data_IF_685241558492
#
_entry.id   IF_685241558492
#
_cell.length_a   1.000
_cell.length_b   1.000
_cell.length_c   1.000
_cell.angle_alpha   90.00
_cell.angle_beta   90.00
_cell.angle_gamma   90.00
#
_symmetry.space_group_name_H-M   'P 1'
#
loop_
_entity.id
_entity.type
_entity.pdbx_description
1 polymer ?
#
# COMPACT_ATOMS: atom_id res chain seq x y z
N UNK A 1 12.84 -48.69 34.26
CA UNK A 1 13.29 -47.24 34.92
C UNK A 1 13.77 -46.72 33.74
N UNK A 2 12.83 -46.28 33.17
CA UNK A 2 12.26 -45.74 31.72
C UNK A 2 12.26 -43.76 32.31
N UNK A 3 14.01 -42.86 31.83
CA UNK A 3 13.70 -41.66 31.44
C UNK A 3 13.10 -41.52 29.93
N UNK A 4 11.94 -40.17 30.46
CA UNK A 4 11.19 -39.63 29.17
C UNK A 4 12.12 -38.36 28.41
N UNK A 5 12.21 -38.94 27.44
CA UNK A 5 13.30 -37.61 26.39
C UNK A 5 12.67 -36.53 26.13
N UNK A 6 13.05 -35.54 26.54
CA UNK A 6 12.21 -34.27 26.62
C UNK A 6 12.68 -33.25 25.21
N UNK A 7 11.57 -33.42 24.64
CA UNK A 7 11.60 -32.91 23.21
C UNK A 7 11.49 -31.28 23.27
N UNK A 8 12.46 -31.23 22.92
CA UNK A 8 12.50 -29.51 22.61
C UNK A 8 11.76 -28.97 21.58
N UNK A 9 10.72 -28.28 22.27
CA UNK A 9 9.76 -27.07 21.26
C UNK A 9 11.05 -26.05 20.49
N UNK A 10 11.08 -26.30 19.32
CA UNK A 10 11.69 -24.93 18.88
C UNK A 10 10.42 -24.23 18.67
N UNK A 11 10.84 -22.73 19.50
CA UNK A 11 9.83 -21.78 19.92
C UNK A 11 10.09 -20.86 17.91
N UNK A 12 9.10 -20.66 17.73
CA UNK A 12 8.81 -20.03 16.39
C UNK A 12 8.74 -18.54 16.65
N UNK A 13 9.67 -18.01 16.82
CA UNK A 13 9.63 -16.44 17.50
C UNK A 13 9.81 -15.45 16.56
N UNK A 14 9.33 -15.81 14.96
CA UNK A 14 10.00 -14.95 13.88
C UNK A 14 9.16 -14.58 12.87
N UNK A 15 7.62 -14.85 13.51
CA UNK A 15 6.62 -14.74 12.66
C UNK A 15 5.80 -13.65 13.12
N UNK A 16 6.13 -12.74 13.65
CA UNK A 16 4.75 -12.37 14.81
C UNK A 16 5.50 -10.43 14.28
N UNK A 17 6.48 -10.28 13.95
CA UNK A 17 6.86 -8.77 13.22
C UNK A 17 6.21 -8.14 12.03
N UNK A 18 6.03 -8.97 11.21
CA UNK A 18 5.21 -8.77 10.07
C UNK A 18 3.75 -8.69 10.00
N UNK A 19 2.72 -8.87 10.81
CA UNK A 19 1.55 -9.40 10.42
C UNK A 19 1.32 -8.52 11.44
N UNK A 20 0.95 -7.31 11.31
CA UNK A 20 0.12 -6.44 12.35
C UNK A 20 -1.40 -6.43 11.05
N UNK A 21 -2.42 -7.51 11.76
CA UNK A 21 -3.46 -7.38 10.76
C UNK A 21 -4.26 -6.43 11.12
N UNK A 22 -4.66 -5.53 10.17
CA UNK A 22 -5.54 -4.38 10.75
C UNK A 22 -7.00 -5.03 9.62
N UNK A 23 -8.04 -5.38 10.81
CA UNK A 23 -9.48 -6.07 10.31
C UNK A 23 -10.44 -4.94 10.48
N UNK A 24 -10.45 -4.06 9.48
CA UNK A 24 -11.36 -2.70 9.75
C UNK A 24 -12.34 -3.43 8.45
N UNK A 25 -13.65 -3.41 9.54
CA UNK A 25 -14.66 -3.76 9.26
C UNK A 25 -15.56 -2.55 8.44
N UNK A 26 -15.95 -2.16 6.79
CA UNK A 26 -16.63 -1.13 6.38
C UNK A 26 -17.85 -1.23 6.66
N UNK A 27 -18.32 -0.08 7.48
CA UNK A 27 -19.68 -0.04 8.26
C UNK A 27 -19.98 1.32 6.82
N UNK A 28 -21.14 1.17 6.12
CA UNK A 28 -21.80 1.67 5.03
C UNK A 28 -23.13 2.52 6.06
N UNK A 29 -22.41 3.61 6.25
CA UNK A 29 -24.20 4.31 6.52
C UNK A 29 -23.77 5.86 6.31
N UNK A 30 -24.48 6.57 5.27
CA UNK A 30 -25.46 7.35 5.09
C UNK A 30 -25.45 8.17 4.23
N UNK A 31 -26.38 7.91 3.23
CA UNK A 31 -27.20 9.03 2.22
C UNK A 31 -27.50 10.41 3.19
N UNK A 32 -26.78 11.50 2.39
CA UNK A 32 -27.82 12.35 2.13
C UNK A 32 -27.75 14.20 1.81
N UNK A 33 -27.93 15.01 1.12
CA UNK A 33 -28.17 14.93 -0.15
C UNK A 33 -27.70 16.55 -0.90
N UNK A 34 -27.91 16.12 -2.31
CA UNK A 34 -27.66 17.29 -3.25
C UNK A 34 -27.44 18.88 -2.69
N UNK A 35 -26.17 18.64 -3.21
CA UNK A 35 -25.64 20.26 -2.97
C UNK A 35 -25.10 20.70 -4.63
N UNK A 36 -25.61 21.54 -5.09
CA UNK A 36 -25.22 21.94 -6.09
C UNK A 36 -23.74 21.73 -6.88
N UNK A 37 -23.57 21.63 -8.24
CA UNK A 37 -22.48 21.54 -8.01
C UNK A 37 -21.76 23.29 -8.31
N UNK A 38 -21.16 23.61 -7.33
CA UNK A 38 -19.86 24.55 -7.42
C UNK A 38 -18.70 24.17 -7.89
N UNK A 39 -18.19 24.05 -9.52
CA UNK A 39 -17.11 23.95 -9.83
C UNK A 39 -16.07 23.69 -8.88
N UNK A 40 -15.52 23.10 -8.03
CA UNK A 40 -14.80 23.21 -7.44
C UNK A 40 -13.61 22.32 -7.71
N UNK A 41 -12.34 23.01 -8.25
CA UNK A 41 -11.14 22.29 -9.09
C UNK A 41 -11.13 21.16 -8.99
N UNK A 42 -10.74 20.18 -9.44
CA UNK A 42 -10.76 18.66 -9.42
C UNK A 42 -9.27 18.74 -7.97
N UNK A 43 -9.52 17.95 -7.13
CA UNK A 43 -8.76 17.90 -6.50
C UNK A 43 -7.54 16.95 -6.42
N UNK A 44 -6.23 16.51 -6.88
CA UNK A 44 -5.43 15.74 -6.79
C UNK A 44 -4.66 15.46 -5.54
N UNK A 45 -4.43 14.09 -5.21
CA UNK A 45 -3.54 13.47 -3.75
C UNK A 45 -3.04 12.35 -4.76
N UNK A 46 -1.06 12.89 -4.15
CA UNK A 46 -0.12 12.07 -4.31
C UNK A 46 -0.02 10.79 -3.08
N UNK A 47 -0.59 9.20 -3.30
CA UNK A 47 -0.15 8.97 -2.30
C UNK A 47 1.11 8.26 -2.24
N UNK A 48 2.00 7.90 -1.64
CA UNK A 48 2.97 6.91 -1.82
C UNK A 48 3.38 6.35 -0.81
N UNK A 49 4.06 5.11 -1.29
CA UNK A 49 4.90 4.19 -0.39
C UNK A 49 6.31 4.19 -0.37
N UNK A 50 7.32 4.46 0.53
CA UNK A 50 9.06 4.33 -0.30
C UNK A 50 9.65 3.96 1.08
N UNK A 51 10.50 2.45 0.57
CA UNK A 51 11.38 1.80 1.32
C UNK A 51 12.66 2.70 1.48
N UNK A 52 13.01 2.74 0.44
CA UNK A 52 14.45 3.41 0.58
C UNK A 52 14.55 4.84 0.46
N UNK A 53 13.37 5.50 0.15
CA UNK A 53 13.48 7.37 -0.38
C UNK A 53 13.66 7.65 -1.76
N UNK A 54 13.20 6.59 -2.69
CA UNK A 54 13.03 6.71 -4.03
C UNK A 54 11.53 7.06 -4.74
N UNK A 55 10.69 5.90 -4.36
CA UNK A 55 9.62 6.60 -4.82
C UNK A 55 9.08 8.26 -3.99
N UNK A 56 9.60 8.45 -2.82
CA UNK A 56 9.09 9.53 -2.09
C UNK A 56 9.76 11.00 -3.01
N UNK A 57 10.89 10.87 -3.57
CA UNK A 57 11.68 11.89 -4.38
C UNK A 57 11.10 12.21 -5.58
N UNK A 58 9.96 10.69 -6.30
CA UNK A 58 9.58 11.11 -7.44
C UNK A 58 7.71 11.98 -6.85
N UNK A 59 7.44 11.24 -6.10
CA UNK A 59 6.22 11.62 -5.05
C UNK A 59 6.38 13.04 -5.23
N UNK A 60 7.37 13.59 -4.54
CA UNK A 60 7.57 15.30 -4.04
C UNK A 60 7.22 15.82 -5.38
N UNK A 61 8.41 15.76 -6.86
CA UNK A 61 8.26 16.01 -7.79
C UNK A 61 7.06 16.04 -8.88
N UNK A 62 6.05 15.36 -8.54
CA UNK A 62 4.88 14.98 -8.65
C UNK A 62 4.16 16.26 -8.14
N UNK A 63 4.22 15.93 -7.02
CA UNK A 63 3.07 17.16 -5.37
C UNK A 63 3.36 18.52 -5.98
N UNK A 64 5.26 18.94 -6.49
CA UNK A 64 5.09 20.28 -6.90
C UNK A 64 5.11 20.54 -8.14
N UNK A 65 4.67 19.68 -9.01
CA UNK A 65 4.16 20.04 -10.50
C UNK A 65 2.99 20.31 -10.45
N UNK A 66 2.14 19.32 -9.98
CA UNK A 66 0.38 19.42 -9.89
C UNK A 66 -0.43 20.27 -9.02
N UNK A 67 0.61 20.63 -7.91
CA UNK A 67 0.16 21.47 -6.60
C UNK A 67 -0.75 20.24 -5.85
N UNK A 68 -0.75 19.33 -6.06
CA UNK A 68 -1.70 18.05 -5.01
C UNK A 68 -0.76 18.04 -3.88
N UNK A 69 -2.10 17.60 -2.79
CA UNK A 69 -1.74 17.57 -1.67
C UNK A 69 -0.97 15.67 -1.40
N UNK A 70 -0.13 15.60 -0.57
CA UNK A 70 0.96 14.55 -0.43
C UNK A 70 0.61 13.69 0.82
N UNK A 71 0.69 12.05 0.76
CA UNK A 71 0.31 11.21 1.55
C UNK A 71 1.04 10.41 1.75
N UNK A 72 2.15 10.19 2.51
CA UNK A 72 2.98 8.88 3.07
C UNK A 72 2.38 7.88 3.47
N UNK A 73 2.40 6.52 2.74
CA UNK A 73 2.20 5.67 3.82
C UNK A 73 3.33 4.90 4.53
N UNK A 74 3.39 5.68 5.47
CA UNK A 74 4.25 4.66 6.78
C UNK A 74 3.85 3.18 7.53
N UNK A 75 4.57 2.11 7.45
CA UNK A 75 4.22 1.14 7.91
C UNK A 75 4.27 1.72 9.14
N UNK A 76 3.08 0.89 9.84
CA UNK A 76 3.01 0.86 11.54
C UNK A 76 4.21 -0.11 12.80
N UNK A 77 5.14 -0.64 11.66
CA UNK A 77 5.91 -1.50 11.97
C UNK A 77 7.07 -0.97 10.72
N UNK A 78 8.33 -0.10 10.82
CA UNK A 78 9.24 0.28 10.09
C UNK A 78 10.38 -0.74 9.58
N UNK A 79 10.32 -0.62 8.47
CA UNK A 79 11.14 -1.82 7.78
C UNK A 79 12.60 -1.09 7.84
N UNK A 80 13.72 -2.50 8.25
CA UNK A 80 14.96 -2.50 8.51
C UNK A 80 15.31 -3.19 7.11
N UNK A 81 17.37 -2.98 7.01
CA UNK A 81 17.45 -3.19 5.79
C UNK A 81 17.49 -4.70 5.75
N UNK A 82 17.64 -5.60 7.48
CA UNK A 82 17.04 -7.16 7.29
C UNK A 82 16.01 -7.04 6.49
N UNK A 83 15.32 -6.27 7.30
CA UNK A 83 13.71 -6.89 6.29
C UNK A 83 13.29 -6.61 4.72
N UNK A 84 14.43 -5.81 4.31
CA UNK A 84 14.53 -6.00 3.10
C UNK A 84 15.18 -6.33 2.46
N UNK A 85 15.99 -7.45 2.88
CA UNK A 85 17.25 -8.23 2.51
C UNK A 85 16.49 -9.29 1.35
N UNK A 86 16.08 -9.07 0.04
CA UNK A 86 15.44 -10.07 -1.26
C UNK A 86 16.42 -11.65 -0.58
N UNK A 87 17.88 -11.21 -0.43
CA UNK A 87 18.42 -12.52 -0.81
C UNK A 87 18.70 -13.36 0.74
N UNK A 88 17.60 -13.08 1.84
CA UNK A 88 17.23 -13.81 3.17
C UNK A 88 15.50 -14.32 2.63
N UNK A 89 15.14 -15.59 2.62
CA UNK A 89 13.98 -15.63 2.36
C UNK A 89 13.43 -16.00 3.33
N UNK A 90 13.82 -15.28 4.69
CA UNK A 90 12.80 -15.05 6.12
C UNK A 90 12.83 -13.85 6.28
N UNK A 91 13.08 -13.05 5.50
CA UNK A 91 12.70 -11.44 5.76
C UNK A 91 11.44 -11.41 5.71
N UNK A 92 10.97 -9.93 5.96
CA UNK A 92 9.94 -9.46 5.90
C UNK A 92 9.21 -9.10 4.62
N UNK A 93 10.22 -8.38 3.72
CA UNK A 93 9.37 -8.01 2.37
C UNK A 93 8.95 -9.55 1.68
N UNK A 94 9.94 -10.80 2.02
CA UNK A 94 9.92 -11.89 1.12
C UNK A 94 8.56 -12.71 2.11
N UNK A 95 8.42 -12.35 2.76
CA UNK A 95 7.28 -13.29 4.11
C UNK A 95 6.11 -12.42 3.37
N UNK A 96 5.65 -10.84 3.19
CA UNK A 96 4.67 -10.59 2.95
C UNK A 96 4.53 -10.82 1.08
N UNK A 97 5.11 -10.44 0.30
CA UNK A 97 5.40 -10.90 -1.15
C UNK A 97 4.90 -12.03 -1.41
N UNK A 98 5.23 -13.27 -0.75
CA UNK A 98 4.74 -14.62 -0.76
C UNK A 98 3.30 -15.09 -0.32
N UNK A 99 2.66 -14.31 0.84
CA UNK A 99 1.71 -14.30 1.35
C UNK A 99 0.81 -12.89 0.56
N UNK A 100 -0.12 -13.52 -0.40
CA UNK A 100 -0.97 -12.56 -1.51
C UNK A 100 -1.93 -12.08 0.02
N UNK A 101 -2.51 -12.72 0.75
CA UNK A 101 -3.35 -12.23 2.25
C UNK A 101 -3.07 -11.37 2.80
N UNK A 102 -1.65 -11.21 2.78
CA UNK A 102 -0.50 -10.06 3.76
C UNK A 102 -1.24 -8.57 3.40
N UNK A 103 -1.06 -7.72 4.66
CA UNK A 103 -1.78 -6.41 4.96
C UNK A 103 -1.07 -5.93 6.27
N UNK A 104 -0.10 -5.26 5.80
CA UNK A 104 1.03 -4.98 6.74
C UNK A 104 0.14 -3.35 6.86
N UNK A 105 0.17 -3.78 8.10
CA UNK A 105 -0.32 -2.28 8.69
C UNK A 105 -0.28 -0.54 8.77
N UNK A 106 -0.61 0.16 8.26
CA UNK A 106 -0.45 1.78 8.05
C UNK A 106 -0.15 2.17 9.05
N UNK A 107 0.74 3.18 9.93
CA UNK A 107 0.61 3.76 10.89
C UNK A 107 0.85 5.35 10.59
N UNK A 108 0.71 5.78 9.35
CA UNK A 108 0.34 7.33 8.92
C UNK A 108 -1.31 7.56 9.51
N UNK A 109 -1.47 8.70 9.56
CA UNK A 109 -2.74 9.61 10.34
C UNK A 109 -3.88 8.97 8.71
N UNK A 110 -4.93 8.90 9.15
CA UNK A 110 -6.10 8.52 8.10
C UNK A 110 -6.43 9.93 7.46
N UNK A 111 -6.45 9.24 6.62
CA UNK A 111 -6.94 10.43 5.19
C UNK A 111 -8.44 10.14 4.57
N UNK A 112 -8.75 11.72 4.77
CA UNK A 112 -10.03 12.02 3.74
C UNK A 112 -9.71 11.84 2.21
N UNK A 113 -10.31 10.12 1.73
CA UNK A 113 -9.90 10.73 0.60
C UNK A 113 -11.33 11.05 -0.55
N UNK A 114 -12.21 11.22 0.38
CA UNK A 114 -13.61 11.86 -1.01
C UNK A 114 -13.40 13.06 -1.60
N UNK A 115 -12.86 13.50 -0.82
CA UNK A 115 -12.38 14.98 -1.31
C UNK A 115 -11.41 15.37 -2.63
N UNK A 116 -11.11 14.23 -2.94
CA UNK A 116 -9.96 14.16 -4.24
C UNK A 116 -10.59 13.18 -5.52
N UNK A 117 -10.78 13.71 -6.59
CA UNK A 117 -10.99 13.25 -7.95
C UNK A 117 -9.91 12.45 -8.65
N UNK A 118 -9.28 12.72 -8.22
CA UNK A 118 -7.32 12.04 -9.15
C UNK A 118 -6.70 11.53 -7.95
N UNK A 119 -6.23 10.32 -7.94
CA UNK A 119 -4.97 9.79 -6.88
C UNK A 119 -4.13 9.42 -7.36
N UNK A 120 -2.62 9.85 -7.49
CA UNK A 120 -1.86 9.27 -7.98
C UNK A 120 -1.29 8.38 -6.60
N UNK A 121 -0.85 7.11 -7.22
CA UNK A 121 -0.43 5.95 -5.92
C UNK A 121 0.68 5.56 -6.56
N UNK A 122 2.10 5.76 -5.54
CA UNK A 122 3.40 5.53 -5.69
C UNK A 122 4.00 4.21 -5.22
N UNK A 123 5.07 3.27 -5.36
CA UNK A 123 5.54 2.33 -4.49
C UNK A 123 6.39 2.08 -5.79
N UNK A 124 7.53 1.60 -4.71
CA UNK A 124 8.55 0.30 -5.13
C UNK A 124 8.12 -1.04 -5.70
N UNK A 125 8.67 -1.09 -7.09
CA UNK A 125 8.10 -2.92 -7.37
C UNK A 125 9.08 -3.71 -6.38
N UNK A 126 8.12 -4.65 -5.69
CA UNK A 126 8.68 -5.69 -4.99
C UNK A 126 7.99 -6.88 -5.80
N UNK A 127 9.20 -7.71 -6.26
CA UNK A 127 8.63 -9.28 -6.51
C UNK A 127 7.67 -9.23 -8.00
N UNK A 128 7.97 -7.79 -8.86
CA UNK A 128 7.43 -7.64 -9.94
C UNK A 128 6.15 -7.16 -9.82
N UNK A 129 5.63 -6.61 -8.41
CA UNK A 129 4.55 -5.98 -8.21
C UNK A 129 4.31 -4.81 -7.49
N UNK A 130 3.50 -4.49 -6.44
CA UNK A 130 3.37 -3.59 -5.72
C UNK A 130 3.42 -4.14 -4.40
N UNK A 131 3.85 -3.38 -3.17
CA UNK A 131 3.97 -4.29 -2.04
C UNK A 131 2.63 -4.04 -1.56
N UNK A 132 3.09 -5.54 -0.34
CA UNK A 132 1.83 -5.60 0.02
C UNK A 132 0.83 -4.26 1.04
N UNK A 133 1.28 -3.75 1.53
CA UNK A 133 1.02 -2.21 2.05
C UNK A 133 0.25 -1.48 1.16
N UNK A 134 0.40 -1.53 -0.31
CA UNK A 134 -0.25 -0.87 -0.83
C UNK A 134 -1.94 -1.32 -1.13
N UNK A 135 -2.03 -2.78 -0.96
CA UNK A 135 -3.09 -3.37 -0.92
C UNK A 135 -3.85 -3.00 0.16
N UNK A 136 -2.82 -2.86 1.12
CA UNK A 136 -3.93 -2.71 2.91
C UNK A 136 -4.53 -1.31 2.43
N UNK A 137 -3.72 -0.10 1.16
CA UNK A 137 -4.30 1.03 1.40
C UNK A 137 -5.55 1.22 0.57
N UNK A 138 -5.43 0.08 -0.27
CA UNK A 138 -7.00 -0.13 -1.58
C UNK A 138 -8.04 -0.70 -0.71
N UNK A 139 -7.33 -1.67 0.14
CA UNK A 139 -8.69 -2.19 1.38
C UNK A 139 -9.36 -1.70 1.96
N UNK A 140 -8.66 -0.50 2.83
CA UNK A 140 -8.98 0.60 3.63
C UNK A 140 -9.93 1.95 2.82
N UNK A 141 -9.45 2.40 2.08
CA UNK A 141 -9.61 3.58 1.03
C UNK A 141 -10.69 3.21 -0.07
N UNK A 142 -12.18 3.99 -0.18
CA UNK A 142 -12.29 3.63 -1.57
C UNK A 142 -12.63 4.93 -2.40
N UNK A 143 -11.98 3.93 -3.36
CA UNK A 143 -11.21 4.75 -4.54
C UNK A 143 -12.58 4.43 -5.89
N UNK A 144 -13.84 4.45 -5.23
CA UNK A 144 -14.80 4.43 -7.05
C UNK A 144 -15.08 5.75 -6.80
N UNK A 145 -15.18 5.80 -8.59
CA UNK A 145 -15.26 6.80 -9.05
C UNK A 145 -14.86 8.07 -9.53
N UNK A 146 -13.48 7.36 -8.95
CA UNK A 146 -12.07 8.56 -9.04
C UNK A 146 -11.01 8.17 -10.09
N UNK A 147 -9.49 8.78 -10.18
CA UNK A 147 -9.29 8.75 -11.40
C UNK A 147 -7.79 8.15 -10.82
N UNK A 148 -7.26 6.87 -11.17
CA UNK A 148 -6.24 6.34 -10.31
C UNK A 148 -4.83 6.30 -11.31
N UNK A 149 -4.12 7.23 -10.71
CA UNK A 149 -2.64 7.22 -11.49
C UNK A 149 -1.79 6.40 -11.16
N UNK A 150 -1.23 4.86 -11.38
CA UNK A 150 -0.20 4.52 -10.54
C UNK A 150 0.90 4.74 -11.09
N UNK A 151 2.42 5.02 -10.15
CA UNK A 151 3.69 5.13 -10.47
C UNK A 151 4.58 4.51 -9.67
N UNK A 152 5.78 3.90 -10.64
CA UNK A 152 6.26 2.80 -9.94
C UNK A 152 7.90 3.58 -9.88
N UNK A 153 8.89 3.03 -8.81
CA UNK A 153 10.39 2.81 -8.75
C UNK A 153 10.88 2.08 -9.22
N UNK A 154 11.82 1.49 -10.00
CA UNK A 154 12.19 -0.19 -10.36
C UNK A 154 13.35 -0.32 -10.84
N UNK A 155 14.36 -0.70 -10.50
CA UNK A 155 15.16 -1.17 -10.93
C UNK A 155 15.34 -1.68 -12.53
N UNK A 156 14.23 -2.91 -12.76
CA UNK A 156 14.46 -3.60 -14.25
C UNK A 156 13.13 -3.40 -14.20
N UNK A 157 11.99 -3.67 -13.52
CA UNK A 157 10.83 -4.47 -13.67
C UNK A 157 9.82 -3.13 -14.09
N UNK A 158 9.02 -3.63 -14.99
CA UNK A 158 7.63 -2.90 -15.26
C UNK A 158 6.54 -2.28 -14.52
N UNK A 159 5.63 -1.51 -14.83
CA UNK A 159 4.11 -1.40 -14.12
C UNK A 159 2.88 -2.53 -14.11
N UNK A 160 3.30 -2.92 -15.39
CA UNK A 160 2.15 -3.79 -15.61
C UNK A 160 1.78 -4.76 -15.04
N UNK A 161 1.90 -5.35 -14.32
CA UNK A 161 1.39 -6.35 -13.45
C UNK A 161 1.13 -5.55 -12.15
N UNK A 162 1.61 -4.92 -11.53
CA UNK A 162 0.78 -3.48 -10.38
C UNK A 162 -0.24 -3.29 -10.83
N UNK A 163 -0.58 -2.54 -11.89
CA UNK A 163 -1.49 -1.81 -12.36
C UNK A 163 -2.65 -2.68 -12.88
N UNK A 164 -2.50 -4.37 -13.29
CA UNK A 164 -3.27 -4.80 -13.32
C UNK A 164 -3.87 -5.27 -11.90
N UNK A 165 -3.09 -5.82 -10.67
CA UNK A 165 -3.74 -5.93 -9.49
C UNK A 165 -4.56 -4.88 -8.77
N UNK A 166 -3.93 -3.35 -9.50
CA UNK A 166 -4.76 -2.32 -8.69
C UNK A 166 -6.34 -2.25 -9.12
N UNK A 167 -6.46 -2.11 -10.78
CA UNK A 167 -7.30 -2.81 -11.32
C UNK A 167 -8.61 -3.67 -10.67
N UNK A 168 -7.86 -4.82 -10.37
CA UNK A 168 -8.20 -6.02 -9.93
C UNK A 168 -9.06 -5.64 -8.57
N UNK A 169 -8.46 -4.84 -7.42
CA UNK A 169 -8.92 -4.52 -6.57
C UNK A 169 -10.11 -3.64 -6.80
N UNK A 170 -9.85 -2.55 -7.41
CA UNK A 170 -10.66 -1.04 -7.51
C UNK A 170 -10.89 -1.01 -9.00
N UNK A 171 -12.32 -1.72 -9.09
CA UNK A 171 -12.54 -1.98 -10.16
C UNK A 171 -14.13 -0.93 -10.42
N UNK A 172 -14.05 -0.11 -9.84
CA UNK A 172 -15.36 1.06 -10.17
C UNK A 172 -14.48 2.21 -10.17
N UNK A 173 -13.09 1.99 -10.13
CA UNK A 173 -12.14 3.24 -10.38
C UNK A 173 -11.76 3.49 -11.48
N UNK A 174 -11.41 4.55 -12.42
CA UNK A 174 -10.72 4.79 -13.38
C UNK A 174 -9.12 4.56 -13.63
N UNK A 175 -8.67 3.56 -13.27
CA UNK A 175 -7.33 2.82 -13.17
C UNK A 175 -6.59 3.21 -14.41
N UNK A 176 -5.81 4.52 -14.74
CA UNK A 176 -4.85 4.63 -15.89
C UNK A 176 -3.66 3.57 -15.89
N UNK A 177 -2.79 3.27 -17.48
CA UNK A 177 -1.64 3.04 -17.48
C UNK A 177 -0.57 4.12 -16.53
N UNK A 178 0.24 3.05 -15.60
CA UNK A 178 1.19 3.61 -15.31
C UNK A 178 2.13 4.56 -15.73
N UNK A 179 3.07 5.30 -14.89
CA UNK A 179 4.40 5.60 -15.05
C UNK A 179 5.54 5.33 -14.78
#
# INVERSE_FOLDING_TARGET
DAAPSGGRARGGAGIQRCAGFAVHRRTAEGSDPAAEPTEEAAKTLVVYFSATGNTKTVAEEITRLTGADLYEIVPAVPYTDEDLNYNNNECCANQEMNDASARPAIGSEAIDVSSYDTVFIGYPIWWGTMPRIINTFLDTYDLSGKTVLPFCTSGSSGITQSVSDIRAAEPDADVRDGL
#
